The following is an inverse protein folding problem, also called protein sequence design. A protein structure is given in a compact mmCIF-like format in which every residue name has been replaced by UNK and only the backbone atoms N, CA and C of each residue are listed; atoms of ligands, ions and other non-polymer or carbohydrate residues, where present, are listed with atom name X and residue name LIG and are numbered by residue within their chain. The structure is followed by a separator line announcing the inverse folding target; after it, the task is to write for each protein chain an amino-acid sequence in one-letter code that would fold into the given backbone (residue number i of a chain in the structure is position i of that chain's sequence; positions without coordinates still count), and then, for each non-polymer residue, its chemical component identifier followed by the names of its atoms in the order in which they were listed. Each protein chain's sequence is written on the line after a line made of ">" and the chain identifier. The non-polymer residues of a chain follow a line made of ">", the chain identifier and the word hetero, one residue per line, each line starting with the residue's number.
data_IF_644038024169
#
_entry.id   IF_644038024169
#
_cell.length_a   1.000
_cell.length_b   1.000
_cell.length_c   1.000
_cell.angle_alpha   90.00
_cell.angle_beta   90.00
_cell.angle_gamma   90.00
#
_symmetry.space_group_name_H-M   'P 1'
#
loop_
_entity.id
_entity.type
_entity.pdbx_description
1 polymer ?
#
# COMPACT_ATOMS: atom_id res chain seq x y z
N UNK A 1 -41.56 -2.54 34.33
CA UNK A 1 -40.61 -4.27 33.51
C UNK A 1 -41.18 -4.06 32.31
N UNK A 2 -40.12 -4.75 31.28
CA UNK A 2 -39.05 -4.72 31.04
C UNK A 2 -38.03 -3.19 30.69
N UNK A 3 -37.42 -2.63 31.14
CA UNK A 3 -36.14 -3.70 31.35
C UNK A 3 -35.02 -4.09 29.89
N UNK A 4 -33.77 -4.01 29.89
CA UNK A 4 -32.64 -4.09 29.08
C UNK A 4 -32.77 -3.93 27.38
N UNK A 5 -31.64 -3.39 26.31
CA UNK A 5 -30.13 -3.81 27.05
C UNK A 5 -29.47 -2.70 26.06
N UNK A 6 -28.07 -1.97 26.91
CA UNK A 6 -27.50 -1.30 26.61
C UNK A 6 -26.36 -2.54 26.00
N UNK A 7 -26.52 -3.24 24.53
CA UNK A 7 -25.82 -3.12 24.08
C UNK A 7 -25.69 -3.81 22.51
N UNK A 8 -25.15 -2.22 22.34
CA UNK A 8 -24.61 -2.24 20.61
C UNK A 8 -23.43 -1.00 20.81
N UNK A 9 -22.57 -1.05 22.13
CA UNK A 9 -21.49 -0.10 21.96
C UNK A 9 -20.33 -1.05 21.99
N UNK A 10 -20.43 -2.30 22.34
CA UNK A 10 -19.70 -2.90 22.54
C UNK A 10 -18.52 -3.77 20.87
N UNK A 11 -19.45 -4.07 19.91
CA UNK A 11 -19.09 -4.91 19.08
C UNK A 11 -18.12 -3.92 17.92
N UNK A 12 -16.92 -4.15 18.78
CA UNK A 12 -15.70 -4.11 17.54
C UNK A 12 -15.30 -2.64 16.61
N UNK A 13 -14.66 -1.36 17.51
CA UNK A 13 -14.09 -0.38 16.60
C UNK A 13 -12.76 -1.14 15.64
N UNK A 14 -12.39 -2.53 16.09
CA UNK A 14 -11.59 -3.15 15.41
C UNK A 14 -11.83 -4.35 14.90
N UNK A 15 -13.19 -4.82 14.01
CA UNK A 15 -13.46 -5.64 12.89
C UNK A 15 -13.63 -5.01 12.10
N UNK A 16 -14.13 -3.35 11.65
CA UNK A 16 -14.68 -2.93 10.82
C UNK A 16 -13.13 -2.63 9.46
N UNK A 17 -13.56 -3.24 8.25
CA UNK A 17 -12.35 -3.29 7.22
C UNK A 17 -12.33 -1.13 6.72
N UNK A 18 -11.19 -0.97 6.32
CA UNK A 18 -11.39 0.52 6.55
C UNK A 18 -11.72 1.27 5.82
N UNK A 19 -12.12 0.95 4.63
CA UNK A 19 -13.32 1.16 3.44
C UNK A 19 -14.91 1.54 4.10
N UNK A 20 -15.08 1.26 5.10
CA UNK A 20 -16.29 1.23 5.85
C UNK A 20 -16.91 2.70 6.80
N UNK A 21 -15.45 3.75 7.21
CA UNK A 21 -15.48 5.12 7.58
C UNK A 21 -14.33 5.54 7.06
N UNK A 22 -14.26 5.27 5.64
CA UNK A 22 -14.03 6.44 4.57
C UNK A 22 -14.79 7.42 4.70
N UNK A 23 -14.41 8.62 4.57
CA UNK A 23 -15.45 9.91 4.82
C UNK A 23 -16.11 10.17 2.75
N UNK A 24 -17.23 9.69 2.90
CA UNK A 24 -18.04 9.78 1.18
C UNK A 24 -18.26 10.97 1.17
N UNK A 25 -17.61 12.30 1.43
CA UNK A 25 -18.02 13.59 1.05
C UNK A 25 -16.70 13.72 0.54
N UNK A 26 -15.31 13.43 0.62
CA UNK A 26 -14.20 13.86 0.13
C UNK A 26 -13.70 13.36 -1.27
N UNK A 27 -13.87 14.79 -2.17
CA UNK A 27 -13.36 14.73 -3.94
C UNK A 27 -11.80 14.45 -3.96
N UNK A 28 -11.20 14.32 -3.02
CA UNK A 28 -9.86 14.42 -3.21
C UNK A 28 -8.85 13.18 -3.04
N UNK A 29 -9.51 11.74 -4.18
CA UNK A 29 -9.10 10.54 -4.00
C UNK A 29 -7.44 11.00 -4.76
N UNK A 30 -6.54 10.32 -3.87
CA UNK A 30 -5.77 9.90 -4.48
C UNK A 30 -4.72 11.61 -4.46
N UNK A 31 -5.22 12.34 -3.88
CA UNK A 31 -4.50 13.60 -3.43
C UNK A 31 -3.42 13.88 -2.16
N UNK A 32 -4.31 13.18 -1.14
CA UNK A 32 -4.02 13.82 0.44
C UNK A 32 -2.79 12.54 0.87
N UNK A 33 -2.35 11.51 0.11
CA UNK A 33 -1.10 10.99 0.55
C UNK A 33 -0.41 11.32 -0.58
N UNK A 34 1.03 12.25 -0.76
CA UNK A 34 1.83 12.65 -1.44
C UNK A 34 3.05 12.34 -0.76
N UNK A 35 3.53 11.54 -0.27
CA UNK A 35 4.90 10.94 1.00
C UNK A 35 5.29 9.77 -1.04
N UNK A 36 5.99 10.85 -1.76
CA UNK A 36 7.22 10.05 -3.09
C UNK A 36 8.12 10.09 -2.45
N UNK A 37 9.11 8.84 -1.74
CA UNK A 37 10.58 9.26 -1.38
C UNK A 37 11.19 8.72 -1.85
N UNK A 38 12.26 9.20 -2.63
CA UNK A 38 13.12 8.61 -3.48
C UNK A 38 14.78 8.98 -2.91
N UNK A 39 15.30 7.85 -1.45
CA UNK A 39 16.64 8.29 -1.12
C UNK A 39 17.45 7.39 -1.80
N UNK A 40 18.98 7.21 -1.05
CA UNK A 40 19.94 6.63 -1.83
C UNK A 40 19.41 4.88 -1.71
N UNK A 41 18.46 4.27 -0.59
CA UNK A 41 18.36 2.52 -0.44
C UNK A 41 17.20 2.44 -0.95
N UNK A 42 15.91 3.39 -1.69
CA UNK A 42 14.98 3.04 -2.05
C UNK A 42 14.28 4.15 -2.60
N UNK A 43 13.69 3.94 -3.69
CA UNK A 43 11.87 4.71 -3.86
C UNK A 43 10.87 4.10 -3.81
N UNK A 44 9.80 5.16 -2.82
CA UNK A 44 8.78 4.44 -2.64
C UNK A 44 7.49 5.38 -2.32
N UNK A 45 6.63 4.97 -2.56
CA UNK A 45 5.29 5.64 -2.81
C UNK A 45 4.18 5.25 -1.89
N UNK A 46 3.39 6.16 -1.25
CA UNK A 46 2.79 5.97 -0.17
C UNK A 46 0.70 7.16 -0.93
N UNK A 47 0.36 6.23 -0.83
CA UNK A 47 -0.94 6.66 -1.24
C UNK A 47 -2.22 6.58 -0.21
N UNK A 48 -3.18 7.45 0.12
CA UNK A 48 -4.56 7.00 0.55
C UNK A 48 -5.28 6.49 -0.06
N UNK A 49 -5.82 5.45 -0.19
CA UNK A 49 -6.52 4.62 -0.84
C UNK A 49 -8.16 4.10 -0.04
N UNK A 50 -8.07 4.57 1.28
CA UNK A 50 -9.14 4.23 2.04
C UNK A 50 -10.43 4.26 1.19
N UNK A 51 -10.83 5.33 0.63
CA UNK A 51 -12.39 4.92 -0.21
C UNK A 51 -12.54 3.96 -1.06
N UNK A 52 -11.16 3.27 -1.95
CA UNK A 52 -11.65 1.39 -2.09
C UNK A 52 -10.78 0.11 -1.50
N UNK A 53 -12.14 -0.30 -1.81
CA UNK A 53 -11.38 -1.70 -1.34
C UNK A 53 -10.19 -2.25 -2.57
N UNK A 54 -9.68 -3.02 -1.75
CA UNK A 54 -8.03 -4.10 -2.20
C UNK A 54 -8.75 -4.75 -3.61
N UNK A 55 -9.53 -5.49 -3.79
CA UNK A 55 -9.86 -5.60 -5.20
C UNK A 55 -10.62 -4.84 -6.18
N UNK A 56 -10.46 -3.37 -5.47
CA UNK A 56 -10.62 -2.18 -6.78
C UNK A 56 -9.79 -1.80 -7.11
N UNK A 57 -8.81 -1.53 -6.41
CA UNK A 57 -7.22 -1.42 -6.73
C UNK A 57 -5.94 -2.50 -7.59
N UNK A 58 -5.51 -1.40 -9.18
CA UNK A 58 -4.41 -1.97 -9.49
C UNK A 58 -3.42 -1.90 -9.45
N UNK A 59 -2.43 -2.36 -9.62
CA UNK A 59 -0.84 -2.10 -9.68
C UNK A 59 -0.49 -2.91 -10.81
N UNK A 60 0.32 -1.96 -11.75
CA UNK A 60 1.29 -2.34 -13.07
C UNK A 60 2.26 -1.80 -12.96
N UNK A 61 3.43 -2.52 -13.14
CA UNK A 61 4.66 -2.18 -13.51
C UNK A 61 5.07 -2.54 -14.95
N UNK A 62 5.05 -1.86 -15.87
CA UNK A 62 5.41 -1.89 -17.48
C UNK A 62 7.13 -1.16 -17.20
N UNK A 63 8.06 -2.30 -17.78
CA UNK A 63 9.81 -1.68 -17.57
C UNK A 63 9.66 -1.07 -16.63
N UNK A 64 9.49 0.12 -16.39
CA UNK A 64 9.84 1.22 -15.37
C UNK A 64 8.96 2.14 -14.96
N UNK A 65 7.22 1.99 -15.37
CA UNK A 65 6.31 2.58 -15.27
C UNK A 65 5.40 2.05 -14.71
N UNK A 66 5.45 2.28 -13.34
CA UNK A 66 4.17 1.89 -12.78
C UNK A 66 3.80 2.96 -12.29
N UNK A 67 2.29 2.53 -12.62
CA UNK A 67 0.88 2.22 -12.60
C UNK A 67 -0.22 1.93 -11.33
N UNK A 68 -0.47 3.19 -10.90
CA UNK A 68 -1.66 2.82 -9.54
C UNK A 68 -3.07 3.12 -9.98
N UNK A 69 -3.74 2.27 -9.94
CA UNK A 69 -5.66 2.85 -10.58
C UNK A 69 -6.45 2.00 -9.83
N UNK A 70 -7.29 2.73 -9.37
CA UNK A 70 -8.30 2.55 -8.33
C UNK A 70 -9.59 2.68 -9.45
N UNK A 71 -10.63 1.73 -8.95
CA UNK A 71 -11.73 1.91 -10.00
C UNK A 71 -13.24 1.70 -8.76
N UNK A 72 -13.97 2.58 -8.20
CA UNK A 72 -15.17 1.91 -7.25
C UNK A 72 -16.85 2.41 -8.03
N UNK A 73 -16.92 1.64 -8.13
CA UNK A 73 -18.46 2.11 -8.65
C UNK A 73 -19.80 1.53 -7.96
N UNK A 74 -20.79 2.26 -7.13
CA UNK A 74 -21.35 1.80 -6.35
C UNK A 74 -22.83 2.25 -6.72
N UNK A 75 -24.11 1.49 -6.96
CA UNK A 75 -25.10 1.68 -7.35
C UNK A 75 -26.02 1.64 -6.19
N UNK A 76 -27.22 2.63 -5.49
CA UNK A 76 -28.24 2.75 -4.55
C UNK A 76 -29.37 3.31 -5.07
N UNK A 77 -30.10 3.17 -4.60
CA UNK A 77 -31.95 3.33 -4.80
C UNK A 77 -31.90 4.93 -5.24
N UNK A 78 -31.01 5.32 -4.90
CA UNK A 78 -31.01 7.46 -5.41
C UNK A 78 -30.04 7.79 -5.39
N UNK A 79 -29.41 6.97 -6.49
CA UNK A 79 -27.67 7.43 -7.30
C UNK A 79 -26.94 6.63 -7.65
N UNK A 80 -25.58 7.04 -8.21
CA UNK A 80 -25.03 6.51 -8.97
C UNK A 80 -23.50 7.17 -7.97
N UNK A 81 -22.75 6.08 -7.65
CA UNK A 81 -21.38 7.01 -7.34
C UNK A 81 -19.91 6.21 -8.01
N UNK A 82 -19.46 7.13 -8.52
CA UNK A 82 -18.27 6.48 -9.29
C UNK A 82 -17.09 7.27 -9.10
N UNK A 83 -16.10 6.34 -8.67
CA UNK A 83 -14.59 7.17 -7.83
C UNK A 83 -13.81 6.28 -9.07
N UNK A 84 -12.61 6.83 -9.17
CA UNK A 84 -11.47 6.78 -10.15
C UNK A 84 -10.28 7.61 -9.84
N UNK A 85 -9.35 7.01 -9.70
CA UNK A 85 -8.18 7.53 -10.48
C UNK A 85 -7.17 6.55 -10.75
N UNK A 86 -5.80 7.57 -11.51
CA UNK A 86 -4.89 6.73 -12.25
C UNK A 86 -3.33 7.71 -11.97
N UNK A 87 -3.10 6.73 -11.18
CA UNK A 87 -1.23 7.50 -10.55
C UNK A 87 -0.35 6.91 -11.46
N UNK A 88 0.70 7.81 -12.31
CA UNK A 88 1.76 7.04 -12.99
C UNK A 88 3.19 7.49 -12.33
N UNK A 89 4.60 6.76 -12.14
CA UNK A 89 5.65 7.36 -11.50
C UNK A 89 6.82 6.48 -12.76
N UNK A 90 7.52 6.92 -13.03
CA UNK A 90 8.71 6.31 -13.68
C UNK A 90 9.87 6.25 -12.54
N UNK A 91 10.47 4.81 -12.23
CA UNK A 91 10.82 4.72 -11.51
C UNK A 91 12.33 4.77 -12.22
N UNK A 92 13.18 5.17 -10.67
CA UNK A 92 14.97 5.08 -11.07
C UNK A 92 15.09 4.50 -11.72
N UNK A 93 16.88 4.58 -12.32
CA UNK A 93 17.09 3.95 -12.98
C UNK A 93 17.78 2.46 -12.02
N UNK A 94 18.18 3.04 -10.86
CA UNK A 94 18.69 2.67 -9.51
C UNK A 94 18.00 1.86 -8.98
N UNK A 95 16.77 1.37 -9.09
CA UNK A 95 15.49 0.35 -8.57
C UNK A 95 15.74 -0.39 -9.01
N UNK A 96 15.64 -2.05 -8.26
CA UNK A 96 15.64 -3.75 -8.38
C UNK A 96 14.28 -3.48 -8.50
N UNK A 97 13.73 -3.90 -10.34
CA UNK A 97 12.51 -3.65 -10.55
C UNK A 97 12.20 -5.05 -9.88
N UNK A 98 12.68 -6.08 -9.65
CA UNK A 98 12.28 -7.71 -9.43
C UNK A 98 12.26 -7.38 -7.69
N UNK A 99 12.52 -6.75 -6.92
CA UNK A 99 12.80 -6.89 -5.35
C UNK A 99 11.37 -5.73 -5.06
N UNK A 100 10.61 -5.15 -5.99
CA UNK A 100 9.42 -4.12 -5.33
C UNK A 100 8.13 -5.15 -4.78
N UNK A 101 8.03 -4.43 -3.79
CA UNK A 101 7.40 -4.34 -2.47
C UNK A 101 6.03 -3.66 -2.50
N UNK A 102 4.57 -4.47 -2.43
CA UNK A 102 3.97 -3.49 -2.18
C UNK A 102 2.81 -4.65 -0.89
N UNK A 103 2.15 -2.93 -0.53
CA UNK A 103 1.17 -3.21 0.70
C UNK A 103 0.47 -2.71 1.27
N UNK A 104 -0.65 -3.16 1.14
CA UNK A 104 -1.99 -1.93 1.64
C UNK A 104 -2.24 -2.16 3.28
N UNK A 105 -2.34 -1.04 3.73
CA UNK A 105 -2.36 -1.13 5.60
C UNK A 105 -3.71 -1.42 5.79
N UNK A 106 -3.82 -1.51 7.20
CA UNK A 106 -5.20 -1.69 7.97
C UNK A 106 -5.91 -0.38 7.71
N UNK A 107 -5.35 0.82 7.55
CA UNK A 107 -5.69 2.13 7.72
C UNK A 107 -6.32 2.48 5.98
N UNK A 108 -5.95 1.55 4.96
CA UNK A 108 -6.03 1.65 3.71
C UNK A 108 -5.40 2.65 2.76
N UNK A 109 -3.68 2.78 3.67
CA UNK A 109 -2.83 3.14 2.67
C UNK A 109 -2.44 2.36 1.98
N UNK A 110 -2.02 2.29 0.39
CA UNK A 110 -1.31 1.29 -0.55
C UNK A 110 0.25 1.95 -0.64
N UNK A 111 1.27 1.04 -0.20
CA UNK A 111 2.80 1.28 -0.44
C UNK A 111 3.39 0.52 -0.96
N UNK A 112 4.36 1.06 -1.73
CA UNK A 112 4.85 0.50 -2.52
C UNK A 112 6.41 0.98 -2.66
N UNK A 113 6.95 0.03 -2.88
CA UNK A 113 8.75 0.46 -2.18
C UNK A 113 9.78 -0.90 -3.35
N UNK A 114 10.45 -0.14 -3.84
CA UNK A 114 11.48 -0.33 -4.48
C UNK A 114 12.94 -0.15 -4.44
N UNK A 115 13.54 -0.71 -3.99
CA UNK A 115 14.89 -1.23 -3.11
C UNK A 115 15.91 -0.59 -4.39
N UNK A 116 16.57 0.34 -4.10
CA UNK A 116 17.98 0.51 -5.28
C UNK A 116 18.98 -0.69 -5.02
N UNK A 117 18.85 -1.16 -6.34
CA UNK A 117 20.23 -2.12 -6.31
C UNK A 117 21.47 -2.14 -6.39
N UNK A 118 21.68 -0.66 -6.08
CA UNK A 118 23.13 -0.25 -5.28
C UNK A 118 23.50 -0.53 -4.03
N UNK A 119 22.52 -1.21 -3.35
CA UNK A 119 22.52 -1.42 -1.60
C UNK A 119 22.59 -2.80 -1.48
N UNK A 120 22.55 -3.98 -2.46
CA UNK A 120 22.28 -5.27 -1.86
C UNK A 120 23.91 -5.23 -1.92
N UNK A 121 24.20 -4.63 -2.17
CA UNK A 121 26.19 -5.15 -1.81
C UNK A 121 27.07 -4.97 -1.34
N UNK A 122 26.57 -3.76 -0.31
CA UNK A 122 27.82 -3.77 0.82
C UNK A 122 28.71 -5.57 1.91
N UNK A 123 29.80 -5.56 0.95
CA UNK A 123 30.48 -6.37 1.18
C UNK A 123 30.40 -7.07 2.37
N UNK A 124 29.96 -8.36 2.34
CA UNK A 124 29.77 -9.19 3.67
C UNK A 124 30.93 -10.07 3.76
N UNK A 125 31.98 -9.50 4.59
CA UNK A 125 33.02 -10.65 5.29
C UNK A 125 32.81 -11.88 5.86
N UNK A 126 32.78 -13.25 5.08
CA UNK A 126 32.63 -14.67 5.29
C UNK A 126 33.80 -14.79 6.30
N UNK A 127 33.53 -15.33 7.25
CA UNK A 127 34.78 -15.75 7.89
C UNK A 127 35.09 -17.21 7.44
N UNK A 128 36.61 -17.04 7.55
CA UNK A 128 37.10 -17.96 6.70
C UNK A 128 37.65 -19.45 8.17
N UNK A 129 36.80 -20.27 7.98
CA UNK A 129 36.90 -21.25 9.22
C UNK A 129 38.10 -22.02 9.01
N UNK A 130 38.61 -22.17 10.21
CA UNK A 130 40.22 -23.62 10.36
C UNK A 130 39.88 -24.47 9.16
N UNK A 131 40.50 -25.03 8.79
CA UNK A 131 40.38 -26.59 8.47
C UNK A 131 40.37 -27.66 9.58
N UNK A 132 39.77 -28.34 10.44
CA UNK A 132 39.70 -29.36 11.21
C UNK A 132 41.20 -30.26 10.86
N UNK A 133 41.95 -30.49 11.82
CA UNK A 133 43.33 -31.05 12.45
C UNK A 133 42.67 -32.49 12.25
N UNK A 134 43.40 -33.22 11.31
CA UNK A 134 43.18 -34.78 11.46
C UNK A 134 44.73 -35.50 12.43
N UNK A 135 43.74 -35.85 13.77
CA UNK A 135 44.79 -36.64 14.80
C UNK A 135 45.32 -37.74 13.89
#
# INVERSE_FOLDING_TARGET
>A
MPMMTSDQDWFGRSLMPYWTHADHSISHVGNEGKEVVNDEKKFGVELNTSHFKPEELEVHLEGRDLTIEGKHEEKSEHGFIERSFIRKWALPEDCDLDAVHIQLTDDGHLCIEAPKTGHHMHRRTMPIMPAPKKK
#
